data_IF_962014009672
#
_entry.id   IF_962014009672
#
_cell.length_a   1.000
_cell.length_b   1.000
_cell.length_c   1.000
_cell.angle_alpha   90.00
_cell.angle_beta   90.00
_cell.angle_gamma   90.00
#
_symmetry.space_group_name_H-M   'P 1'
#
loop_
_entity.id
_entity.type
_entity.pdbx_description
1 polymer ?
#
# COMPACT_ATOMS: atom_id res chain seq x y z
N UNK A 1 -26.52 6.85 9.42
CA UNK A 1 -25.96 6.20 8.28
C UNK A 1 -24.59 6.42 7.94
N UNK A 2 -23.64 6.48 8.53
CA UNK A 2 -22.43 6.77 8.63
C UNK A 2 -21.13 5.69 8.71
N UNK A 3 -21.80 4.45 9.06
CA UNK A 3 -20.77 3.52 10.04
C UNK A 3 -20.65 1.92 9.28
N UNK A 4 -21.61 1.66 7.57
CA UNK A 4 -21.36 0.50 7.27
C UNK A 4 -20.04 0.23 6.38
N UNK A 5 -19.40 1.05 6.50
CA UNK A 5 -17.98 0.88 5.35
C UNK A 5 -16.91 0.16 6.21
N UNK A 6 -16.75 -0.49 6.91
CA UNK A 6 -15.74 -0.84 7.80
C UNK A 6 -14.14 -1.26 6.92
N UNK A 7 -14.17 -2.65 6.51
CA UNK A 7 -13.22 -3.30 5.70
C UNK A 7 -13.00 -2.89 3.74
N UNK A 8 -14.37 -2.82 3.52
CA UNK A 8 -14.89 -2.44 2.26
C UNK A 8 -13.62 -1.51 2.04
N UNK A 9 -14.48 -0.12 2.78
CA UNK A 9 -13.26 1.50 2.89
C UNK A 9 -12.20 1.11 3.21
N UNK A 10 -11.73 0.32 3.95
CA UNK A 10 -10.29 0.07 4.25
C UNK A 10 -9.35 -0.39 3.04
N UNK A 11 -9.40 -1.28 2.48
CA UNK A 11 -9.17 -2.05 1.15
C UNK A 11 -9.41 -0.96 -0.29
N UNK A 12 -10.43 -0.40 -0.12
CA UNK A 12 -10.26 0.83 -1.40
C UNK A 12 -9.49 2.50 -0.77
N UNK A 13 -8.62 2.07 0.14
CA UNK A 13 -8.43 3.75 -0.03
C UNK A 13 -6.93 3.07 0.10
N UNK A 14 -6.50 1.39 0.59
CA UNK A 14 -4.90 1.20 0.32
C UNK A 14 -4.61 1.24 -0.96
N UNK A 15 -5.98 0.43 -1.89
CA UNK A 15 -6.05 0.38 -3.46
C UNK A 15 -5.95 1.91 -4.14
N UNK A 16 -6.80 1.92 -3.43
CA UNK A 16 -6.65 3.58 -4.30
C UNK A 16 -5.62 4.73 -4.48
N UNK A 17 -5.22 4.55 -2.60
CA UNK A 17 -3.56 5.20 -2.36
C UNK A 17 -2.61 4.58 -3.14
N UNK A 18 -2.28 3.57 -3.57
CA UNK A 18 -1.45 2.65 -4.14
C UNK A 18 -1.47 3.06 -5.29
N UNK A 19 -2.76 2.97 -6.32
CA UNK A 19 -2.93 3.46 -7.95
C UNK A 19 -2.53 4.81 -7.99
N UNK A 20 -3.04 5.82 -6.78
CA UNK A 20 -2.66 7.46 -7.11
C UNK A 20 -1.24 7.64 -7.10
N UNK A 21 -0.43 7.03 -6.04
CA UNK A 21 0.84 6.71 -5.98
C UNK A 21 1.70 6.30 -7.85
N UNK A 22 1.16 5.30 -7.72
CA UNK A 22 1.89 5.02 -9.22
C UNK A 22 1.31 5.50 -10.44
N UNK A 23 0.14 6.16 -10.41
CA UNK A 23 0.04 6.97 -11.84
C UNK A 23 0.55 8.48 -11.45
N UNK A 24 0.96 9.34 -10.41
CA UNK A 24 1.18 10.07 -10.20
C UNK A 24 3.01 10.23 -10.77
N UNK A 25 3.77 9.13 -9.96
CA UNK A 25 5.04 8.28 -9.59
C UNK A 25 5.52 7.94 -11.11
N UNK A 26 4.49 7.73 -12.58
CA UNK A 26 4.62 7.72 -13.71
C UNK A 26 4.83 8.69 -14.33
N UNK A 27 3.78 9.87 -14.07
CA UNK A 27 3.56 11.40 -14.64
C UNK A 27 5.39 11.90 -14.30
N UNK A 28 5.50 11.74 -13.31
CA UNK A 28 7.14 12.58 -12.53
C UNK A 28 7.97 11.58 -13.36
N UNK A 29 8.08 10.45 -13.84
CA UNK A 29 8.87 9.95 -14.34
C UNK A 29 9.60 10.23 -15.59
N UNK A 30 7.80 10.70 -16.38
CA UNK A 30 8.35 11.03 -17.54
C UNK A 30 8.37 12.02 -17.93
N UNK A 31 8.26 12.77 -16.91
CA UNK A 31 8.77 14.43 -17.16
C UNK A 31 10.05 15.09 -16.44
N UNK A 32 10.32 14.05 -15.86
CA UNK A 32 11.89 14.64 -15.65
C UNK A 32 13.29 13.81 -16.14
N UNK A 33 12.62 12.86 -17.45
CA UNK A 33 13.28 12.25 -18.61
C UNK A 33 14.41 10.91 -17.47
N UNK A 34 14.35 10.57 -16.63
CA UNK A 34 15.68 9.95 -16.08
C UNK A 34 15.02 8.37 -16.75
N UNK A 35 15.48 7.81 -17.01
CA UNK A 35 15.69 6.55 -17.54
C UNK A 35 16.22 6.25 -19.01
N UNK A 36 17.20 6.47 -19.52
CA UNK A 36 18.32 5.30 -19.80
C UNK A 36 18.73 5.88 -21.32
N UNK A 37 20.28 5.88 -21.08
CA UNK A 37 21.32 6.10 -22.02
C UNK A 37 21.28 4.87 -23.11
N UNK A 38 21.03 5.75 -24.10
CA UNK A 38 21.21 4.48 -25.93
C UNK A 38 22.07 5.52 -26.10
N UNK A 39 22.85 5.93 -27.03
CA UNK A 39 23.73 6.31 -28.09
C UNK A 39 23.12 6.33 -29.32
N UNK A 40 23.13 7.31 -30.07
CA UNK A 40 23.11 7.39 -31.81
C UNK A 40 22.02 6.69 -32.20
N UNK A 41 21.83 7.20 -33.63
CA UNK A 41 22.62 8.23 -34.66
C UNK A 41 21.15 8.58 -35.36
N UNK A 42 21.62 10.07 -35.76
CA UNK A 42 21.37 10.74 -37.28
C UNK A 42 20.23 10.84 -37.94
N UNK A 43 19.63 12.17 -38.20
CA UNK A 43 19.60 13.09 -38.83
C UNK A 43 17.82 12.27 -40.19
N UNK A 44 17.01 13.39 -40.28
CA UNK A 44 16.73 13.92 -41.26
C UNK A 44 15.03 14.04 -41.23
N UNK A 45 14.45 15.46 -41.42
CA UNK A 45 13.95 16.26 -42.39
C UNK A 45 12.03 16.02 -42.51
N UNK A 46 11.22 17.05 -41.74
CA UNK A 46 10.49 17.50 -41.98
C UNK A 46 10.06 17.96 -43.13
N UNK A 47 8.09 18.00 -43.36
CA UNK A 47 7.18 18.55 -43.04
C UNK A 47 5.64 17.95 -43.68
N UNK A 48 4.80 17.85 -42.82
CA UNK A 48 3.96 18.69 -43.50
C UNK A 48 2.14 18.21 -42.92
N UNK A 49 1.28 18.84 -42.27
CA UNK A 49 -0.06 18.80 -42.61
C UNK A 49 -0.97 18.16 -42.74
N UNK A 50 -2.33 18.61 -41.69
CA UNK A 50 -3.51 18.59 -41.86
C UNK A 50 -4.27 17.87 -40.50
N UNK A 51 -5.32 18.63 -39.89
CA UNK A 51 -6.52 19.14 -39.36
C UNK A 51 -7.48 17.74 -39.87
N UNK A 52 -7.92 16.60 -38.78
CA UNK A 52 -9.71 17.25 -38.20
C UNK A 52 -10.25 16.97 -36.86
N UNK A 53 -10.83 16.98 -36.82
CA UNK A 53 -11.69 17.43 -35.24
C UNK A 53 -12.43 16.14 -35.38
N UNK A 54 -12.28 15.42 -34.18
CA UNK A 54 -13.38 14.43 -33.86
C UNK A 54 -13.71 14.25 -32.14
N UNK A 55 -14.36 14.84 -31.67
CA UNK A 55 -14.65 14.63 -30.19
C UNK A 55 -15.49 13.35 -30.15
N UNK A 56 -14.47 12.45 -29.34
CA UNK A 56 -15.30 11.22 -28.59
C UNK A 56 -15.00 11.61 -27.42
N UNK A 57 -15.54 11.40 -26.33
CA UNK A 57 -15.67 11.12 -24.77
C UNK A 57 -15.98 9.41 -24.79
N UNK A 58 -14.81 8.78 -25.52
CA UNK A 58 -14.57 7.44 -24.53
C UNK A 58 -13.54 7.20 -23.37
N UNK A 59 -13.87 7.55 -22.06
CA UNK A 59 -13.68 7.05 -21.43
C UNK A 59 -12.10 6.11 -21.20
N UNK A 60 -10.82 6.72 -21.16
CA UNK A 60 -9.82 6.27 -21.76
C UNK A 60 -9.35 5.76 -20.35
N UNK A 61 -9.41 4.33 -20.05
CA UNK A 61 -9.04 3.12 -19.29
C UNK A 61 -7.46 3.64 -19.57
N UNK A 62 -6.84 4.27 -18.57
CA UNK A 62 -5.42 4.52 -18.26
C UNK A 62 -4.98 3.29 -18.28
N UNK A 63 -4.33 2.36 -19.31
CA UNK A 63 -3.67 1.27 -18.80
C UNK A 63 -2.71 1.52 -18.10
N UNK A 64 -2.73 1.38 -16.81
CA UNK A 64 -1.42 0.75 -15.50
C UNK A 64 -1.05 0.15 -16.67
N UNK A 65 0.58 0.52 -16.63
CA UNK A 65 1.69 -0.03 -17.30
C UNK A 65 1.53 -1.62 -16.87
N UNK A 66 1.74 -2.24 -17.97
CA UNK A 66 1.87 -3.46 -17.76
C UNK A 66 2.99 -4.62 -16.68
N UNK A 67 3.88 -4.00 -16.12
CA UNK A 67 5.25 -3.57 -15.71
C UNK A 67 5.07 -2.60 -14.39
N UNK A 68 4.32 -2.32 -13.40
CA UNK A 68 4.12 -2.05 -12.37
C UNK A 68 4.01 -3.41 -10.87
N UNK A 69 4.66 -3.75 -10.39
CA UNK A 69 4.56 -4.26 -9.56
C UNK A 69 4.41 -4.16 -7.64
N UNK A 70 3.13 -3.93 -7.02
CA UNK A 70 3.37 -3.86 -5.69
C UNK A 70 3.77 -5.27 -4.57
N UNK A 71 4.08 -4.87 -3.89
CA UNK A 71 4.32 -5.82 -2.39
C UNK A 71 3.72 -5.49 -1.39
N UNK A 72 2.70 -6.46 -1.39
CA UNK A 72 1.43 -6.22 -0.22
C UNK A 72 2.23 -7.56 0.99
N UNK A 73 2.95 -6.97 1.96
CA UNK A 73 3.24 -7.43 3.28
C UNK A 73 2.40 -8.03 4.44
N UNK A 74 2.40 -9.06 4.53
CA UNK A 74 1.18 -9.60 5.84
C UNK A 74 2.39 -9.75 7.20
N UNK A 75 2.04 -8.79 7.82
CA UNK A 75 3.35 -9.09 8.73
C UNK A 75 3.41 -10.79 10.03
N UNK A 76 4.02 -10.60 10.87
CA UNK A 76 3.92 -12.18 11.35
C UNK A 76 3.78 -13.61 10.72
N UNK A 77 3.07 -14.13 11.54
CA UNK A 77 3.05 -15.30 10.79
C UNK A 77 3.31 -16.35 11.50
N UNK A 78 2.41 -17.59 11.67
CA UNK A 78 3.36 -19.01 12.17
C UNK A 78 3.22 -18.72 13.80
N UNK A 79 4.61 -19.18 14.18
CA UNK A 79 4.89 -19.08 15.85
C UNK A 79 4.75 -17.32 15.96
N UNK A 80 4.99 -16.64 15.49
CA UNK A 80 5.30 -15.31 15.71
C UNK A 80 3.29 -14.45 15.81
N UNK A 81 2.83 -14.37 16.18
CA UNK A 81 1.32 -13.83 16.51
C UNK A 81 1.18 -12.51 16.44
N UNK A 82 2.20 -11.67 16.20
CA UNK A 82 1.87 -10.46 16.56
C UNK A 82 1.11 -9.92 17.84
N UNK A 83 0.43 -8.83 17.86
CA UNK A 83 -0.79 -8.41 18.75
C UNK A 83 -1.81 -9.38 19.06
N UNK A 84 -2.35 -9.63 20.37
CA UNK A 84 -3.30 -10.71 20.84
C UNK A 84 -4.10 -9.28 21.66
N UNK A 85 -5.46 -9.28 21.35
CA UNK A 85 -6.57 -8.88 22.31
C UNK A 85 -7.39 -9.15 22.61
N UNK A 86 -7.27 -10.30 23.27
CA UNK A 86 -7.81 -11.24 24.08
C UNK A 86 -8.73 -12.28 23.20
N UNK A 87 -8.68 -12.10 21.75
CA UNK A 87 -9.93 -12.65 21.21
C UNK A 87 -9.41 -12.92 19.85
N UNK A 88 -8.32 -12.11 19.25
CA UNK A 88 -8.01 -11.87 17.76
C UNK A 88 -6.39 -11.53 17.34
N UNK A 89 -5.91 -12.70 16.52
CA UNK A 89 -4.37 -12.52 16.50
C UNK A 89 -4.02 -11.21 15.26
N UNK A 90 -2.70 -10.46 15.21
CA UNK A 90 -2.55 -9.13 14.67
C UNK A 90 -2.33 -10.57 13.16
N UNK A 91 -1.48 -11.65 13.19
CA UNK A 91 -0.98 -12.06 12.07
C UNK A 91 -2.36 -12.72 11.02
N UNK A 92 -3.53 -13.05 11.43
CA UNK A 92 -4.43 -13.24 11.50
C UNK A 92 -5.40 -12.15 10.31
N UNK A 93 -5.29 -11.05 11.24
CA UNK A 93 -6.05 -9.84 10.84
C UNK A 93 -5.38 -9.22 9.09
N UNK A 94 -4.15 -9.04 9.60
CA UNK A 94 -3.00 -8.42 8.91
C UNK A 94 -3.01 -9.50 7.38
N UNK A 95 -3.20 -11.14 7.39
CA UNK A 95 -3.36 -12.25 6.61
C UNK A 95 -4.60 -11.81 5.56
N UNK A 96 -5.73 -11.78 6.31
CA UNK A 96 -7.04 -11.50 5.53
C UNK A 96 -7.26 -10.34 4.88
N UNK A 97 -6.75 -8.96 5.42
CA UNK A 97 -6.53 -8.21 4.70
C UNK A 97 -5.61 -7.77 3.84
N UNK A 98 -4.19 -8.33 3.84
CA UNK A 98 -3.37 -8.84 2.95
C UNK A 98 -3.93 -9.06 1.03
N UNK A 99 -4.81 -10.40 1.49
CA UNK A 99 -5.68 -11.17 0.91
C UNK A 99 -6.50 -10.46 -0.15
N UNK A 100 -7.36 -9.40 0.50
CA UNK A 100 -8.35 -8.61 -0.34
C UNK A 100 -7.57 -7.49 -0.53
N UNK A 101 -6.82 -7.20 -0.32
CA UNK A 101 -5.81 -5.63 -1.22
C UNK A 101 -5.52 -6.20 -2.32
N UNK A 102 -4.58 -7.56 -2.12
CA UNK A 102 -4.33 -8.39 -3.33
C UNK A 102 -5.29 -8.21 -4.59
N UNK A 103 -6.59 -8.89 -3.86
CA UNK A 103 -7.60 -9.39 -5.07
C UNK A 103 -7.64 -8.21 -5.35
N UNK A 104 -7.93 -7.12 -4.85
CA UNK A 104 -8.44 -5.70 -5.59
C UNK A 104 -7.76 -5.01 -6.41
N UNK A 105 -6.34 -5.10 -5.65
CA UNK A 105 -5.39 -4.57 -6.89
C UNK A 105 -5.28 -5.36 -8.21
N UNK A 106 -5.12 -6.83 -7.97
CA UNK A 106 -5.25 -7.62 -9.16
C UNK A 106 -6.72 -7.10 -10.57
N UNK A 107 -7.83 -7.05 -9.42
CA UNK A 107 -9.01 -6.45 -10.63
C UNK A 107 -8.66 -5.06 -11.23
N UNK A 108 -7.78 -4.43 -10.94
CA UNK A 108 -7.53 -3.22 -11.62
C UNK A 108 -6.54 -3.57 -12.70
N UNK A 109 -5.56 -5.00 -12.50
CA UNK A 109 -4.57 -5.22 -13.54
C UNK A 109 -3.12 -4.82 -12.83
N UNK A 110 -3.04 -4.76 -11.77
CA UNK A 110 -2.16 -3.99 -11.11
C UNK A 110 -1.54 -5.70 -10.24
N UNK A 111 0.16 -6.02 -10.57
CA UNK A 111 0.56 -7.04 -10.61
C UNK A 111 0.95 -7.12 -8.91
N UNK A 112 0.30 -8.23 -8.17
CA UNK A 112 1.01 -8.23 -6.71
C UNK A 112 1.81 -9.16 -6.17
N UNK A 113 2.96 -9.20 -5.38
CA UNK A 113 3.23 -9.72 -4.66
C UNK A 113 3.16 -10.21 -3.08
N UNK A 114 2.72 -11.34 -3.00
CA UNK A 114 3.05 -11.37 -1.20
C UNK A 114 3.71 -11.97 -0.56
N UNK A 115 4.36 -11.67 0.32
CA UNK A 115 5.29 -12.09 1.40
C UNK A 115 4.69 -13.33 2.19
N UNK A 116 3.42 -13.63 2.57
CA UNK A 116 3.28 -14.96 3.00
C UNK A 116 1.43 -14.80 2.73
N UNK A 117 1.08 -15.92 2.54
CA UNK A 117 -0.81 -16.31 1.36
C UNK A 117 -1.07 -17.49 2.34
N UNK A 118 -0.10 -18.11 3.60
CA UNK A 118 -0.62 -18.75 4.98
C UNK A 118 -0.15 -18.27 5.68
N UNK A 119 -0.76 -18.48 7.09
CA UNK A 119 -0.34 -19.11 8.28
C UNK A 119 1.04 -19.14 8.86
N UNK A 120 2.40 -19.17 7.88
CA UNK A 120 3.64 -19.21 8.11
C UNK A 120 4.34 -18.32 8.88
N UNK A 121 5.57 -18.70 9.32
CA UNK A 121 7.08 -17.74 9.63
C UNK A 121 7.59 -17.24 8.67
N UNK A 122 7.65 -16.38 8.08
CA UNK A 122 8.54 -15.82 7.13
C UNK A 122 9.40 -14.82 7.48
N UNK A 123 10.74 -15.17 7.79
CA UNK A 123 11.54 -14.65 8.24
C UNK A 123 11.90 -13.27 7.69
N UNK A 124 12.69 -11.91 8.38
CA UNK A 124 12.57 -10.91 7.75
C UNK A 124 13.78 -10.99 6.26
N UNK A 125 14.58 -12.00 6.26
CA UNK A 125 15.33 -12.21 4.92
C UNK A 125 14.66 -12.63 3.58
N UNK A 126 14.04 -13.56 3.94
CA UNK A 126 13.00 -14.24 3.05
C UNK A 126 11.77 -13.32 2.31
N UNK A 127 11.62 -12.40 3.23
CA UNK A 127 10.16 -10.87 3.08
C UNK A 127 11.32 -10.04 1.79
N UNK A 128 12.20 -9.45 2.64
CA UNK A 128 13.04 -8.49 1.76
C UNK A 128 13.32 -9.24 0.09
N UNK A 129 13.81 -10.59 0.53
CA UNK A 129 13.89 -11.62 -1.16
C UNK A 129 13.07 -11.79 -1.71
N UNK A 130 11.96 -11.74 -1.29
CA UNK A 130 10.77 -11.90 -2.27
C UNK A 130 10.34 -10.25 -3.08
N UNK A 131 10.48 -9.24 -2.02
CA UNK A 131 10.56 -7.72 -2.76
C UNK A 131 11.52 -7.58 -3.79
N UNK A 132 12.47 -7.20 -3.36
CA UNK A 132 13.56 -7.05 -3.94
C UNK A 132 13.90 -8.22 -5.54
N UNK A 133 13.87 -9.53 -5.20
CA UNK A 133 13.58 -10.19 -6.38
C UNK A 133 12.53 -10.02 -7.37
N UNK A 134 11.42 -9.50 -7.16
CA UNK A 134 9.92 -9.70 -7.28
C UNK A 134 10.08 -8.04 -8.14
N UNK A 135 11.20 -7.40 -7.83
CA UNK A 135 11.07 -5.82 -8.27
C UNK A 135 9.86 -5.23 -7.99
N UNK A 136 9.64 -5.12 -7.26
CA UNK A 136 8.76 -4.87 -6.70
C UNK A 136 8.63 -2.98 -6.34
N UNK A 137 8.18 -1.67 -7.28
CA UNK A 137 7.80 -0.59 -7.11
C UNK A 137 7.54 0.18 -5.94
N UNK A 138 6.47 -0.13 -4.92
CA UNK A 138 6.04 0.65 -3.38
C UNK A 138 5.59 -1.49 -2.87
N UNK A 139 6.27 -0.98 -1.79
CA UNK A 139 6.21 -2.09 -0.71
C UNK A 139 4.89 -1.37 0.41
N UNK A 140 4.07 -2.25 0.90
CA UNK A 140 3.30 -1.99 1.84
C UNK A 140 3.37 -2.91 3.05
N UNK A 141 3.51 -2.84 3.80
CA UNK A 141 3.66 -3.72 5.14
C UNK A 141 2.47 -3.37 6.10
N UNK A 142 1.50 -4.68 6.72
CA UNK A 142 0.47 -4.18 7.48
C UNK A 142 0.22 -4.97 8.54
N UNK A 143 0.15 -3.70 9.35
CA UNK A 143 0.40 -4.24 11.02
C UNK A 143 -0.86 -3.33 12.04
N UNK A 144 -0.35 -4.14 12.68
CA UNK A 144 -1.25 -3.63 14.25
C UNK A 144 -0.36 -2.73 14.77
N UNK A 145 -1.08 -1.52 15.49
CA UNK A 145 -0.40 -0.44 16.34
C UNK A 145 0.14 -1.20 17.54
N UNK A 146 1.36 -0.97 18.00
CA UNK A 146 1.97 -1.32 19.42
C UNK A 146 1.00 -0.70 20.20
N UNK A 147 0.11 -0.79 20.87
CA UNK A 147 -0.80 -0.03 21.43
C UNK A 147 -0.35 -0.28 23.15
N UNK A 148 -1.26 0.82 23.58
CA UNK A 148 -1.05 0.72 24.96
C UNK A 148 -2.64 -0.28 25.10
N UNK A 149 -2.46 -1.20 26.37
CA UNK A 149 -3.29 -2.13 26.50
C UNK A 149 -4.63 -1.70 26.92
N UNK A 150 -4.53 -0.46 27.62
CA UNK A 150 -5.77 0.26 28.03
C UNK A 150 -6.55 0.96 27.17
N UNK A 151 -6.51 0.77 25.47
CA UNK A 151 -7.13 1.16 24.87
C UNK A 151 -7.14 2.80 24.41
N UNK A 152 -6.30 3.16 24.92
CA UNK A 152 -5.57 4.93 24.73
C UNK A 152 -4.77 4.44 23.35
N UNK A 153 -4.72 5.47 22.12
CA UNK A 153 -4.20 5.49 21.73
C UNK A 153 -4.86 5.09 20.42
N UNK A 154 -5.17 5.69 18.41
CA UNK A 154 -6.23 5.46 17.97
C UNK A 154 -6.03 6.17 16.34
N UNK A 155 -6.42 5.11 15.58
CA UNK A 155 -6.19 5.44 14.56
C UNK A 155 -5.22 4.91 13.17
N UNK A 156 -4.66 5.36 12.34
CA UNK A 156 -4.22 4.60 11.39
C UNK A 156 -2.98 5.43 11.34
N UNK A 157 -1.63 5.09 11.06
CA UNK A 157 0.03 5.48 11.06
C UNK A 157 0.49 5.06 9.93
N UNK A 158 1.47 5.47 9.43
CA UNK A 158 2.60 5.35 8.75
C UNK A 158 3.95 5.29 8.82
N UNK A 159 4.42 4.33 8.77
CA UNK A 159 6.09 4.51 9.35
C UNK A 159 6.83 4.38 7.93
N UNK A 160 7.97 5.29 7.60
CA UNK A 160 9.10 4.84 6.82
C UNK A 160 10.48 5.27 7.19
N UNK A 161 11.53 5.39 6.57
CA UNK A 161 13.02 4.97 6.88
C UNK A 161 13.24 6.12 7.47
N UNK A 162 14.05 6.42 8.32
CA UNK A 162 14.72 7.49 9.08
C UNK A 162 15.42 8.28 7.99
N UNK A 163 15.46 8.05 6.58
CA UNK A 163 16.43 8.66 5.94
C UNK A 163 15.15 9.54 5.17
N UNK A 164 14.37 9.37 5.41
CA UNK A 164 12.80 9.37 4.92
C UNK A 164 12.68 9.77 3.53
N UNK A 165 12.95 8.83 2.74
CA UNK A 165 12.99 9.14 1.09
C UNK A 165 11.78 9.30 0.44
N UNK A 166 11.70 10.31 -0.72
CA UNK A 166 10.45 10.71 -1.61
C UNK A 166 9.92 10.01 -1.77
N UNK A 167 10.05 8.67 -2.14
CA UNK A 167 8.86 8.04 -3.04
C UNK A 167 8.11 7.33 -1.87
N UNK A 168 9.04 7.05 -0.67
CA UNK A 168 8.18 6.07 0.72
C UNK A 168 7.53 7.42 1.32
N UNK A 169 7.77 8.47 1.37
CA UNK A 169 6.92 9.61 1.86
C UNK A 169 5.78 10.15 0.83
N UNK A 170 5.68 10.05 -0.36
CA UNK A 170 4.76 10.32 -1.25
C UNK A 170 3.92 8.89 -1.32
N UNK A 171 4.02 7.51 -1.31
CA UNK A 171 3.66 6.18 -1.10
C UNK A 171 2.77 6.80 0.49
N UNK A 172 3.43 6.62 1.83
CA UNK A 172 3.00 6.66 2.77
C UNK A 172 1.87 8.08 3.07
N UNK A 173 2.12 9.44 2.27
CA UNK A 173 0.80 10.52 2.63
C UNK A 173 -0.10 10.19 1.78
N UNK A 174 0.30 9.27 0.39
CA UNK A 174 -0.98 9.16 -0.41
C UNK A 174 -2.15 8.58 0.28
N UNK A 175 -1.73 7.46 1.00
CA UNK A 175 -2.23 6.44 1.77
C UNK A 175 -3.06 7.04 2.73
N UNK A 176 -2.17 7.57 4.00
CA UNK A 176 -2.64 8.32 5.28
C UNK A 176 -3.80 9.57 4.80
N UNK A 177 -3.70 10.21 3.58
CA UNK A 177 -4.60 10.84 3.16
C UNK A 177 -5.94 10.34 2.73
N UNK A 178 -5.61 9.30 2.21
CA UNK A 178 -7.19 8.33 1.47
C UNK A 178 -7.91 8.05 3.21
N UNK A 179 -6.96 7.60 3.80
CA UNK A 179 -7.92 6.76 5.19
C UNK A 179 -8.21 8.41 5.77
N UNK A 180 -7.71 9.95 6.05
CA UNK A 180 -8.50 10.57 6.32
C UNK A 180 -9.39 11.23 5.46
N UNK A 181 -9.50 11.01 4.69
CA UNK A 181 -10.79 11.23 3.52
C UNK A 181 -11.84 10.33 3.57
N UNK A 182 -11.72 9.16 4.04
CA UNK A 182 -12.44 8.77 4.44
C UNK A 182 -13.05 8.86 5.95
N UNK A 183 -12.63 9.51 6.47
CA UNK A 183 -13.22 9.86 7.75
C UNK A 183 -12.35 9.39 9.30
N UNK A 184 -11.06 8.32 8.92
CA UNK A 184 -10.58 7.70 9.77
C UNK A 184 -10.10 8.58 10.23
N UNK A 185 -9.57 8.44 11.97
CA UNK A 185 -8.31 8.71 12.54
C UNK A 185 -7.11 8.56 12.16
N UNK A 186 -6.44 9.70 12.03
CA UNK A 186 -4.83 9.25 11.47
C UNK A 186 -3.82 9.93 11.82
N UNK A 187 -2.52 9.31 12.65
CA UNK A 187 -1.40 9.66 13.20
C UNK A 187 -0.52 10.15 12.07
N UNK A 188 -0.82 10.08 11.13
CA UNK A 188 0.32 10.97 9.93
C UNK A 188 1.03 9.91 9.25
N UNK A 189 2.36 10.48 8.87
CA UNK A 189 3.33 9.67 8.32
C UNK A 189 4.91 10.07 9.24
N UNK A 190 5.35 8.94 9.82
CA UNK A 190 5.96 8.94 11.14
C UNK A 190 7.72 8.71 10.18
N UNK A 191 8.95 8.23 10.83
CA UNK A 191 9.68 7.79 10.62
C UNK A 191 10.53 7.50 11.77
N UNK A 192 10.92 6.09 11.67
CA UNK A 192 11.79 5.08 12.62
C UNK A 192 10.66 4.18 12.80
N UNK A 193 10.34 3.81 14.41
CA UNK A 193 9.29 2.95 15.01
C UNK A 193 8.48 3.66 16.26
N UNK A 194 7.59 3.35 16.47
CA UNK A 194 6.89 3.86 17.55
C UNK A 194 7.85 3.89 19.21
N UNK A 195 8.73 3.12 19.23
CA UNK A 195 9.12 3.22 20.59
C UNK A 195 10.23 3.84 20.43
N UNK A 196 10.86 3.99 19.01
CA UNK A 196 12.63 4.67 18.86
C UNK A 196 12.80 5.25 17.54
N UNK A 197 12.74 6.51 17.35
CA UNK A 197 12.49 7.23 16.22
C UNK A 197 13.89 6.97 15.17
N UNK A 198 14.91 6.33 16.15
CA UNK A 198 16.15 6.34 15.45
C UNK A 198 16.61 4.55 14.58
N UNK A 199 15.39 4.02 15.19
CA UNK A 199 15.45 2.64 14.81
C UNK A 199 14.53 2.75 13.57
N UNK A 200 14.96 1.86 12.75
CA UNK A 200 14.38 1.04 11.58
C UNK A 200 13.07 -0.12 11.84
N UNK A 201 11.98 -0.19 11.19
CA UNK A 201 11.61 -1.27 10.47
C UNK A 201 12.36 -2.06 9.40
N UNK A 202 12.84 -3.33 9.45
CA UNK A 202 13.70 -4.31 8.79
C UNK A 202 13.38 -4.01 7.31
N UNK A 203 12.02 -3.95 6.96
CA UNK A 203 11.28 -4.17 5.65
C UNK A 203 12.17 -2.37 5.58
N UNK A 204 11.71 -1.34 5.81
CA UNK A 204 11.58 0.04 5.31
C UNK A 204 13.26 0.00 5.28
N UNK A 205 13.97 -0.61 6.11
CA UNK A 205 15.66 -0.08 5.59
C UNK A 205 15.81 -0.87 5.10
N UNK A 206 15.67 -2.22 4.19
CA UNK A 206 16.15 -3.14 3.24
C UNK A 206 15.64 -3.16 1.85
N UNK A 207 14.02 -3.09 2.13
CA UNK A 207 13.72 -2.71 0.92
C UNK A 207 14.33 -1.65 -0.39
N UNK A 208 14.17 -2.26 -1.50
CA UNK A 208 14.63 -1.62 -3.16
C UNK A 208 13.74 -0.52 -3.71
N UNK A 209 12.25 -0.87 -2.61
CA UNK A 209 11.38 0.12 -3.32
C UNK A 209 10.79 0.91 -2.84
N UNK A 210 9.90 2.13 -2.61
CA UNK A 210 9.44 2.89 -1.80
C UNK A 210 8.50 1.78 -0.80
N UNK A 211 8.86 1.94 0.10
CA UNK A 211 8.24 1.47 1.43
C UNK A 211 7.46 1.92 2.55
N UNK A 212 6.45 1.49 3.34
CA UNK A 212 6.09 2.60 4.26
C UNK A 212 5.39 0.68 5.00
N UNK A 213 5.25 0.79 6.66
CA UNK A 213 4.29 0.21 7.68
C UNK A 213 3.38 1.13 7.98
N UNK A 214 2.38 0.49 7.24
CA UNK A 214 0.86 0.88 8.08
C UNK A 214 0.61 0.03 9.45
N UNK A 215 0.43 0.85 10.50
CA UNK A 215 -0.97 0.17 11.35
C UNK A 215 -1.83 0.81 11.62
N UNK A 216 -2.44 -0.20 11.08
CA UNK A 216 -3.68 -0.12 11.09
C UNK A 216 -4.41 0.04 12.83
N UNK A 217 -4.21 0.97 13.57
CA UNK A 217 -5.05 1.00 14.63
C UNK A 217 -4.69 0.10 15.58
N UNK A 218 -5.32 0.52 17.13
CA UNK A 218 -4.80 -0.17 18.68
C UNK A 218 -6.03 -1.26 18.40
N UNK A 219 -5.74 -2.65 18.59
CA UNK A 219 -6.47 -4.14 18.84
C UNK A 219 -7.15 -3.91 19.95
N UNK A 220 -7.00 -3.06 20.92
CA UNK A 220 -7.30 -2.57 22.53
C UNK A 220 -8.32 -1.84 21.93
N UNK A 221 -8.45 -0.92 20.88
CA UNK A 221 -9.28 0.14 20.91
C UNK A 221 -10.60 -0.31 20.05
N UNK A 222 -11.43 -0.36 20.52
CA UNK A 222 -12.96 -0.71 20.09
C UNK A 222 -13.17 0.03 18.93
N UNK A 223 -12.96 0.95 18.57
CA UNK A 223 -13.47 1.77 16.91
C UNK A 223 -12.19 1.27 16.52
N UNK A 224 -11.12 1.27 16.53
CA UNK A 224 -10.10 0.85 15.47
C UNK A 224 -10.22 -1.00 15.49
N UNK A 225 -10.69 -1.76 16.02
CA UNK A 225 -10.67 -3.06 15.99
C UNK A 225 -12.23 -3.42 15.00
N UNK A 226 -13.21 -2.44 15.16
CA UNK A 226 -14.43 -2.85 14.69
C UNK A 226 -13.90 -2.16 12.38
N UNK A 227 -13.01 -1.59 12.84
CA UNK A 227 -12.24 -0.96 11.27
C UNK A 227 -12.14 -2.43 10.28
N UNK A 228 -11.64 -3.39 11.08
CA UNK A 228 -11.01 -4.37 10.56
C UNK A 228 -11.59 -5.68 10.54
N UNK A 229 -12.50 -5.63 11.99
CA UNK A 229 -13.23 -6.97 12.36
C UNK A 229 -14.72 -6.90 11.57
N UNK A 230 -15.16 -5.98 11.08
CA UNK A 230 -16.52 -5.60 10.90
C UNK A 230 -17.12 -6.54 9.34
N UNK A 231 -17.39 -7.84 9.35
CA UNK A 231 -18.07 -8.21 8.23
C UNK A 231 -17.95 -8.31 7.24
N UNK A 232 -16.94 -9.21 6.37
CA UNK A 232 -16.83 -9.65 5.44
C UNK A 232 -17.69 -9.96 4.50
N UNK A 233 -18.88 -10.04 5.00
CA UNK A 233 -19.78 -10.75 4.58
C UNK A 233 -20.83 -10.17 2.79
N UNK A 234 -20.27 -8.56 3.17
CA UNK A 234 -21.19 -7.85 2.08
C UNK A 234 -20.58 -7.72 0.82
N UNK A 235 -19.02 -7.74 0.58
CA UNK A 235 -18.74 -7.38 -0.64
C UNK A 235 -18.48 -8.26 -2.05
N UNK A 236 -19.00 -9.36 -1.80
CA UNK A 236 -19.22 -10.00 -2.60
C UNK A 236 -20.25 -10.25 -3.47
N UNK A 237 -20.97 -8.56 -4.12
CA UNK A 237 -22.26 -8.46 -5.16
C UNK A 237 -21.25 -8.00 -5.66
N UNK A 238 -20.91 -8.35 -7.32
CA UNK A 238 -20.43 -8.00 -8.39
C UNK A 238 -21.83 -7.47 -9.03
N UNK A 239 -21.72 -6.06 -9.46
CA UNK A 239 -22.76 -5.39 -10.38
C UNK A 239 -22.86 -6.36 -11.46
N UNK A 240 -23.56 -7.10 -11.72
CA UNK A 240 -24.05 -7.84 -13.12
C UNK A 240 -24.56 -6.76 -13.89
#
# INVERSE_FOLDING_TARGET
WHRIFGIAALMSVIVFAVMLYMDFGTSIKSMVGIGSDKTNDSISEEPSDNTESGNDTSGKKTNISDKAIVCIDASHGGSDTGQYDGKNYEKTQVLELAGLVEKNLADYGVKVIMTRTTDENVDYTSRIKKINTGKAVATVSLHRDVAKKDGTGRGVSAWIYTSSPTDSKSLASDIMNVFKESGETVGGVNTGTPNDSSKNYYINQHSSSASCIIELGNMYNSDDNKLITTNNCLLYTSPS
#
